data_IF_626078470975
#
_entry.id   IF_626078470975
#
_cell.length_a   1.000
_cell.length_b   1.000
_cell.length_c   1.000
_cell.angle_alpha   90.00
_cell.angle_beta   90.00
_cell.angle_gamma   90.00
#
_symmetry.space_group_name_H-M   'P 1'
#
loop_
_entity.id
_entity.type
_entity.pdbx_description
1 polymer ?
#
# COMPACT_ATOMS: atom_id res chain seq x y z
N UNK A 1 -25.36 4.98 52.38
CA UNK A 1 -26.21 4.95 51.47
C UNK A 1 -25.08 5.69 50.20
N UNK A 2 -24.98 4.65 49.62
CA UNK A 2 -24.35 5.09 48.30
C UNK A 2 -25.16 5.41 47.13
N UNK A 3 -25.40 6.26 46.43
CA UNK A 3 -26.77 7.18 45.81
C UNK A 3 -25.45 6.86 44.44
N UNK A 4 -25.80 6.05 43.92
CA UNK A 4 -24.70 5.94 42.23
C UNK A 4 -25.52 6.94 41.39
N UNK A 5 -25.26 7.54 40.89
CA UNK A 5 -26.14 8.78 40.11
C UNK A 5 -25.31 7.93 39.03
N UNK A 6 -26.37 6.95 38.32
CA UNK A 6 -26.25 6.66 36.67
C UNK A 6 -26.42 7.89 36.11
N UNK A 7 -24.96 8.01 35.11
CA UNK A 7 -25.53 9.31 34.65
C UNK A 7 -26.62 8.47 33.38
N UNK A 8 -27.39 9.10 33.04
CA UNK A 8 -28.51 8.70 31.95
C UNK A 8 -27.78 8.91 30.70
N UNK A 9 -27.11 8.40 29.83
CA UNK A 9 -26.20 8.23 28.80
C UNK A 9 -27.58 8.46 28.04
N UNK A 10 -28.22 9.88 27.61
CA UNK A 10 -29.03 8.97 26.17
C UNK A 10 -28.38 9.10 25.25
N UNK A 11 -28.77 7.91 24.54
CA UNK A 11 -28.21 7.02 23.47
C UNK A 11 -28.50 8.11 22.35
N UNK A 12 -27.33 8.61 21.53
CA UNK A 12 -27.33 9.41 20.06
C UNK A 12 -28.47 9.18 19.72
N UNK A 13 -28.63 7.75 19.21
CA UNK A 13 -29.73 7.20 18.29
C UNK A 13 -30.28 6.67 19.22
N UNK A 14 -31.44 6.03 18.41
CA UNK A 14 -32.75 5.34 19.16
C UNK A 14 -32.44 4.03 19.34
N UNK A 15 -32.74 3.19 19.77
CA UNK A 15 -32.50 1.75 19.93
C UNK A 15 -32.85 0.64 18.56
N UNK A 16 -33.96 1.10 18.54
CA UNK A 16 -34.86 0.29 17.19
C UNK A 16 -33.60 0.93 16.14
N UNK A 17 -33.68 2.11 15.73
CA UNK A 17 -32.62 2.47 15.02
C UNK A 17 -31.10 1.66 14.91
N UNK A 18 -30.61 1.56 15.84
CA UNK A 18 -29.53 0.60 15.83
C UNK A 18 -29.52 -0.86 15.63
N UNK A 19 -30.65 -1.53 16.04
CA UNK A 19 -31.39 -2.75 15.52
C UNK A 19 -31.39 -2.89 14.27
N UNK A 20 -31.72 -2.25 13.49
CA UNK A 20 -32.30 -2.11 11.83
C UNK A 20 -30.72 -2.06 11.30
N UNK A 21 -29.98 -0.96 11.90
CA UNK A 21 -28.71 -1.03 11.02
C UNK A 21 -27.82 -2.54 11.63
N UNK A 22 -27.69 -2.91 12.35
CA UNK A 22 -27.07 -4.21 12.91
C UNK A 22 -27.92 -5.70 12.14
N UNK A 23 -28.96 -5.24 12.21
CA UNK A 23 -29.58 -6.68 11.61
C UNK A 23 -29.00 -6.75 9.41
N UNK A 24 -29.43 -5.14 9.03
CA UNK A 24 -28.98 -5.33 7.62
C UNK A 24 -27.24 -5.15 7.02
N UNK A 25 -26.70 -5.17 8.66
CA UNK A 25 -25.16 -5.24 8.25
C UNK A 25 -24.96 -6.90 7.93
N UNK A 26 -23.70 -6.88 6.90
CA UNK A 26 -23.27 -8.31 6.21
C UNK A 26 -22.17 -7.96 6.69
N UNK A 27 -21.48 -8.69 7.24
CA UNK A 27 -20.05 -9.52 7.89
C UNK A 27 -19.72 -10.31 6.59
N UNK A 28 -20.34 -10.77 6.04
CA UNK A 28 -20.01 -12.26 4.70
C UNK A 28 -20.34 -10.61 3.43
N UNK A 29 -20.72 -10.24 3.13
CA UNK A 29 -20.82 -9.17 2.09
C UNK A 29 -19.52 -7.83 2.22
N UNK A 30 -18.88 -7.77 3.49
CA UNK A 30 -17.78 -7.21 3.25
C UNK A 30 -16.75 -8.01 3.26
N UNK A 31 -16.82 -9.25 3.51
CA UNK A 31 -15.66 -10.14 3.49
C UNK A 31 -15.35 -10.78 2.13
N UNK A 32 -16.92 -10.77 1.11
CA UNK A 32 -16.81 -11.50 0.28
C UNK A 32 -15.94 -10.26 -1.03
N UNK A 33 -15.97 -8.92 -0.64
CA UNK A 33 -15.56 -7.96 -1.30
C UNK A 33 -13.86 -8.01 -0.68
N UNK A 34 -13.43 -8.03 0.35
CA UNK A 34 -12.41 -8.08 0.86
C UNK A 34 -11.43 -9.10 0.05
N UNK A 35 -11.97 -10.09 0.05
CA UNK A 35 -11.47 -11.27 -0.74
C UNK A 35 -10.59 -11.10 -2.27
N UNK A 36 -11.80 -9.83 -2.59
CA UNK A 36 -12.12 -9.52 -4.29
C UNK A 36 -10.50 -8.38 -4.16
N UNK A 37 -10.77 -8.15 -3.16
CA UNK A 37 -10.21 -6.73 -3.38
C UNK A 37 -8.39 -6.88 -3.28
N UNK A 38 -8.45 -7.80 -2.18
CA UNK A 38 -6.85 -8.46 -1.81
C UNK A 38 -6.44 -8.76 -2.73
N UNK A 39 -6.82 -9.41 -3.68
CA UNK A 39 -6.13 -10.35 -4.40
C UNK A 39 -5.01 -9.47 -5.83
N UNK A 40 -5.65 -8.00 -5.37
CA UNK A 40 -4.66 -6.62 -6.43
C UNK A 40 -3.36 -6.94 -5.66
N UNK A 41 -2.55 -6.17 -6.29
CA UNK A 41 -1.18 -5.51 -5.88
C UNK A 41 -1.77 -4.01 -5.98
N UNK A 42 -2.35 -3.67 -5.29
CA UNK A 42 -2.68 -2.15 -5.50
C UNK A 42 -1.94 -0.74 -5.80
N UNK A 43 -1.16 -0.95 -6.23
CA UNK A 43 0.03 -0.12 -6.25
C UNK A 43 -0.40 1.32 -6.91
N UNK A 44 -0.59 2.65 -6.51
CA UNK A 44 -1.40 4.01 -7.01
C UNK A 44 -0.89 3.50 -8.75
N UNK A 45 -1.96 4.05 -8.83
CA UNK A 45 -1.93 4.45 -10.50
C UNK A 45 -1.67 2.74 -11.35
N UNK A 46 -1.68 2.05 -10.83
CA UNK A 46 -1.76 0.31 -11.79
C UNK A 46 -2.54 -0.11 -12.11
N UNK A 47 -2.53 -0.78 -12.91
CA UNK A 47 -4.01 -1.35 -13.65
C UNK A 47 -4.27 -2.69 -12.65
N UNK A 48 -3.74 -3.03 -11.74
CA UNK A 48 -4.65 -3.57 -10.31
C UNK A 48 -4.88 -2.69 -9.28
N UNK A 49 -4.35 -1.55 -9.43
CA UNK A 49 -5.51 -0.40 -8.40
C UNK A 49 -6.86 -0.30 -9.26
N UNK A 50 -6.02 0.13 -10.59
CA UNK A 50 -7.74 0.27 -11.44
C UNK A 50 -8.89 -0.87 -11.40
N UNK A 51 -8.10 -1.58 -11.32
CA UNK A 51 -9.17 -3.40 -11.01
C UNK A 51 -10.09 -3.31 -9.68
N UNK A 52 -9.51 -3.09 -8.78
CA UNK A 52 -10.36 -2.85 -7.28
C UNK A 52 -10.73 -1.77 -7.42
N UNK A 53 -10.41 -0.62 -7.82
CA UNK A 53 -11.45 0.40 -8.48
C UNK A 53 -12.75 -0.01 -8.62
N UNK A 54 -12.71 -0.64 -9.87
CA UNK A 54 -13.80 -0.92 -10.29
C UNK A 54 -15.01 -1.62 -9.85
N UNK A 55 -13.88 -2.63 -8.71
CA UNK A 55 -15.10 -3.73 -8.51
C UNK A 55 -15.74 -3.03 -6.99
N UNK A 56 -14.90 -1.66 -6.66
CA UNK A 56 -15.31 -0.95 -5.94
C UNK A 56 -16.89 -0.24 -6.88
N UNK A 57 -16.20 0.10 -7.81
CA UNK A 57 -17.83 1.02 -7.89
C UNK A 57 -18.52 0.23 -9.08
N UNK A 58 -18.30 -0.98 -9.16
CA UNK A 58 -19.03 -1.86 -9.27
C UNK A 58 -20.35 -2.49 -8.22
N UNK A 59 -19.70 -2.28 -7.74
CA UNK A 59 -20.58 -2.57 -6.25
C UNK A 59 -21.46 -1.46 -5.59
N UNK A 60 -21.18 -0.25 -5.34
CA UNK A 60 -21.61 0.86 -5.40
C UNK A 60 -22.61 0.82 -6.18
N UNK A 61 -22.69 1.36 -7.57
CA UNK A 61 -23.76 0.80 -8.83
C UNK A 61 -24.71 -0.35 -8.20
N UNK A 62 -24.68 -1.71 -8.01
CA UNK A 62 -25.25 -2.71 -7.31
C UNK A 62 -26.28 -2.44 -5.98
N UNK A 63 -25.57 -1.41 -5.09
CA UNK A 63 -26.03 -0.80 -3.94
C UNK A 63 -27.30 0.56 -4.31
N UNK A 64 -27.26 0.84 -5.12
CA UNK A 64 -28.08 1.87 -6.52
C UNK A 64 -28.09 3.32 -5.06
N UNK A 65 -26.70 3.81 -4.83
CA UNK A 65 -26.13 4.83 -4.52
C UNK A 65 -27.12 5.96 -5.64
N UNK A 66 -27.09 7.67 -4.93
CA UNK A 66 -27.97 8.52 -5.55
C UNK A 66 -26.67 8.65 -6.95
N UNK A 67 -25.24 8.69 -6.00
CA UNK A 67 -24.46 9.39 -7.40
C UNK A 67 -23.15 8.17 -7.52
N UNK A 68 -22.41 7.56 -8.03
CA UNK A 68 -21.34 7.03 -8.33
C UNK A 68 -20.35 7.44 -9.54
N UNK A 69 -19.64 7.54 -9.15
CA UNK A 69 -18.39 8.17 -10.15
C UNK A 69 -16.75 8.14 -9.93
N UNK A 70 -16.07 7.86 -11.10
CA UNK A 70 -14.28 7.35 -11.24
C UNK A 70 -14.14 8.93 -11.78
N UNK A 71 -13.48 9.37 -10.18
CA UNK A 71 -12.47 10.81 -10.39
C UNK A 71 -10.97 10.27 -10.60
N UNK A 72 -10.85 10.76 -11.91
CA UNK A 72 -9.37 10.82 -12.50
C UNK A 72 -8.56 12.32 -12.55
N UNK A 73 -7.05 12.04 -12.05
CA UNK A 73 -6.43 12.91 -11.89
C UNK A 73 -5.40 12.54 -12.30
N UNK A 74 -4.19 13.35 -13.13
CA UNK A 74 -2.90 13.01 -13.75
C UNK A 74 -1.95 12.42 -12.67
N UNK A 75 -1.12 11.18 -13.31
CA UNK A 75 -0.24 10.91 -12.85
C UNK A 75 0.78 10.99 -13.53
N UNK A 76 1.50 12.03 -13.66
CA UNK A 76 2.20 12.41 -14.69
C UNK A 76 3.93 12.43 -14.57
N UNK A 77 4.00 12.74 -13.01
CA UNK A 77 5.43 13.13 -12.32
C UNK A 77 6.00 14.84 -12.21
N UNK A 78 4.46 15.63 -12.87
CA UNK A 78 5.15 16.74 -12.91
C UNK A 78 3.76 17.69 -12.06
N UNK A 79 2.09 17.55 -12.60
CA UNK A 79 1.51 18.22 -12.28
C UNK A 79 1.64 18.09 -10.64
N UNK A 80 1.14 19.43 -10.35
CA UNK A 80 0.88 19.99 -8.66
C UNK A 80 -0.42 20.12 -8.29
N UNK A 81 -0.83 19.26 -7.27
CA UNK A 81 -1.94 18.94 -6.14
C UNK A 81 -1.45 19.71 -4.90
N UNK A 82 -1.71 21.36 -5.17
CA UNK A 82 -1.52 22.12 -3.90
C UNK A 82 0.45 21.46 -3.26
N UNK A 83 1.15 21.76 -2.52
CA UNK A 83 2.37 21.15 -2.12
C UNK A 83 3.25 19.99 -2.98
N UNK A 84 2.11 19.14 -3.23
CA UNK A 84 2.44 17.23 -3.81
C UNK A 84 2.27 17.12 -5.14
N UNK A 85 3.40 17.23 -5.96
CA UNK A 85 3.74 16.99 -6.70
C UNK A 85 3.44 15.25 -7.12
N UNK A 86 2.76 15.16 -8.46
CA UNK A 86 1.81 14.00 -8.70
C UNK A 86 3.25 13.12 -8.70
N UNK A 87 2.94 11.99 -8.71
CA UNK A 87 3.96 10.68 -9.02
C UNK A 87 3.16 10.32 -10.51
N UNK A 88 4.44 9.48 -10.91
CA UNK A 88 4.13 8.72 -12.22
C UNK A 88 3.94 7.13 -11.88
N UNK A 89 3.00 6.43 -12.50
CA UNK A 89 2.83 5.70 -12.43
C UNK A 89 3.83 4.30 -12.30
N UNK A 90 3.89 3.66 -11.24
CA UNK A 90 4.93 2.66 -11.10
C UNK A 90 4.34 1.23 -11.51
N UNK A 91 4.90 0.46 -12.58
CA UNK A 91 4.10 -0.62 -13.25
C UNK A 91 5.44 -2.07 -13.37
N UNK A 92 5.39 -3.06 -12.61
CA UNK A 92 6.16 -4.27 -13.28
C UNK A 92 5.38 -5.21 -14.29
N UNK A 93 6.40 -5.39 -14.47
CA UNK A 93 6.40 -7.07 -15.61
C UNK A 93 6.79 -8.05 -14.80
N UNK A 94 7.71 -7.61 -14.44
CA UNK A 94 8.23 -8.96 -13.81
C UNK A 94 9.57 -8.84 -12.86
N UNK A 95 9.83 -9.15 -11.68
CA UNK A 95 11.43 -9.02 -10.81
C UNK A 95 11.53 -10.67 -10.31
N UNK A 96 12.50 -11.22 -10.66
CA UNK A 96 13.17 -12.08 -9.63
C UNK A 96 14.44 -11.90 -9.35
N UNK A 97 14.44 -12.31 -7.84
CA UNK A 97 15.97 -12.55 -7.04
C UNK A 97 16.02 -14.11 -6.94
N UNK A 98 17.32 -14.15 -7.64
CA UNK A 98 17.80 -16.15 -7.59
C UNK A 98 19.43 -16.26 -6.89
N UNK A 99 19.76 -16.80 -5.92
CA UNK A 99 20.98 -17.33 -5.70
C UNK A 99 21.45 -18.74 -6.60
N UNK A 100 22.98 -18.19 -6.93
CA UNK A 100 23.77 -19.22 -8.05
C UNK A 100 24.45 -19.25 -7.30
N UNK A 101 24.24 -21.17 -7.93
CA UNK A 101 25.75 -21.84 -7.01
C UNK A 101 26.36 -22.37 -8.61
N UNK A 102 27.25 -23.43 -8.57
CA UNK A 102 28.32 -23.98 -9.17
C UNK A 102 28.04 -25.16 -9.21
N UNK A 103 27.54 -26.25 -10.44
CA UNK A 103 27.93 -27.76 -9.98
C UNK A 103 27.97 -27.90 -11.39
N UNK A 104 29.48 -29.01 -11.16
CA UNK A 104 30.00 -29.48 -12.39
C UNK A 104 31.14 -28.35 -13.34
N UNK A 105 31.19 -27.24 -13.05
CA UNK A 105 31.68 -26.00 -13.79
C UNK A 105 30.84 -25.13 -14.17
N UNK A 106 29.31 -25.31 -14.14
CA UNK A 106 28.23 -24.74 -14.70
C UNK A 106 27.51 -23.73 -13.62
N UNK A 107 27.22 -22.56 -14.12
CA UNK A 107 26.14 -21.34 -13.28
C UNK A 107 24.97 -22.17 -12.98
N UNK A 108 24.17 -22.07 -12.26
CA UNK A 108 23.01 -22.91 -11.83
C UNK A 108 22.07 -22.15 -11.22
N UNK A 109 20.93 -21.57 -11.39
CA UNK A 109 19.90 -20.94 -10.29
C UNK A 109 19.55 -21.95 -9.18
N UNK A 110 20.29 -21.85 -7.84
CA UNK A 110 20.10 -22.81 -6.74
C UNK A 110 18.90 -22.67 -5.96
N UNK A 111 18.71 -21.33 -5.92
CA UNK A 111 17.37 -20.97 -4.86
C UNK A 111 16.77 -19.68 -5.44
N UNK A 112 15.47 -19.55 -5.54
CA UNK A 112 14.91 -18.57 -5.56
C UNK A 112 14.77 -17.16 -4.22
N UNK A 113 14.86 -16.35 -4.10
CA UNK A 113 14.84 -14.96 -2.91
C UNK A 113 13.72 -14.05 -3.10
N UNK A 114 13.12 -14.26 -4.30
CA UNK A 114 12.11 -12.88 -4.54
C UNK A 114 11.97 -13.09 -5.99
N UNK A 115 10.42 -13.25 -6.30
CA UNK A 115 9.49 -13.35 -7.18
C UNK A 115 8.06 -12.58 -7.04
N UNK A 116 8.18 -11.64 -8.24
CA UNK A 116 6.99 -10.75 -8.43
C UNK A 116 5.51 -11.46 -8.23
N UNK A 117 5.47 -12.35 -8.98
CA UNK A 117 4.26 -13.28 -9.47
C UNK A 117 3.88 -13.34 -7.87
N UNK A 118 4.42 -14.53 -7.48
CA UNK A 118 4.61 -14.75 -6.07
C UNK A 118 4.01 -14.16 -4.71
N UNK A 119 5.73 -13.29 -4.51
CA UNK A 119 5.34 -12.50 -3.58
C UNK A 119 5.81 -10.87 -4.13
N UNK A 120 4.77 -10.18 -4.37
CA UNK A 120 5.04 -8.62 -5.00
C UNK A 120 5.80 -7.78 -3.74
N UNK A 121 5.85 -8.26 -2.89
CA UNK A 121 6.55 -7.81 -1.57
C UNK A 121 8.14 -7.85 -1.94
N UNK A 122 8.31 -8.63 -2.26
CA UNK A 122 9.49 -8.75 -2.71
C UNK A 122 10.56 -7.90 -3.24
N UNK A 123 9.60 -7.18 -4.17
CA UNK A 123 10.31 -6.28 -5.04
C UNK A 123 10.07 -5.18 -4.25
N UNK A 124 10.92 -4.24 -3.82
CA UNK A 124 10.65 -2.29 -3.51
C UNK A 124 9.85 -1.72 -4.51
N UNK A 125 9.21 -0.92 -3.68
CA UNK A 125 8.17 0.03 -4.53
C UNK A 125 9.25 0.85 -5.28
N UNK A 126 8.50 1.40 -6.48
CA UNK A 126 9.62 2.41 -7.05
C UNK A 126 10.85 2.06 -7.76
N UNK A 127 11.32 0.41 -7.36
CA UNK A 127 12.38 -0.15 -8.24
C UNK A 127 12.40 0.18 -9.63
N UNK A 128 13.64 0.43 -10.12
CA UNK A 128 14.07 0.69 -11.71
C UNK A 128 14.54 -0.93 -12.25
N UNK A 129 14.30 -0.96 -13.80
CA UNK A 129 14.91 -2.25 -14.39
C UNK A 129 16.08 -2.57 -14.37
N UNK A 130 16.46 -3.86 -14.16
CA UNK A 130 18.06 -4.06 -13.76
C UNK A 130 18.12 -5.54 -14.66
N UNK A 131 19.36 -6.03 -14.61
CA UNK A 131 19.48 -7.22 -14.76
C UNK A 131 21.16 -7.37 -14.30
N UNK A 132 21.24 -7.52 -13.11
CA UNK A 132 22.20 -7.89 -12.48
C UNK A 132 22.74 -9.26 -11.86
N UNK A 133 24.57 -9.53 -12.09
CA UNK A 133 25.18 -10.93 -11.55
C UNK A 133 26.25 -10.33 -11.01
N UNK A 134 25.95 -10.35 -9.17
CA UNK A 134 27.15 -10.38 -8.50
C UNK A 134 27.04 -10.83 -7.56
N UNK A 135 28.21 -10.27 -6.64
CA UNK A 135 28.69 -10.86 -5.30
C UNK A 135 27.72 -10.12 -4.58
N UNK A 136 27.16 -10.88 -2.96
CA UNK A 136 26.61 -10.15 -2.10
C UNK A 136 27.90 -9.66 -1.36
N UNK A 137 27.93 -8.35 -0.37
CA UNK A 137 28.24 -7.96 0.65
C UNK A 137 27.64 -7.21 1.18
N UNK A 138 27.64 -8.03 2.87
CA UNK A 138 27.08 -6.65 3.97
C UNK A 138 27.60 -5.45 4.62
N UNK A 139 26.79 -4.55 4.56
CA UNK A 139 27.19 -3.68 4.19
C UNK A 139 26.02 -2.87 6.46
N UNK A 140 25.76 -3.98 6.50
CA UNK A 140 25.01 -3.69 7.77
C UNK A 140 23.93 -2.97 7.65
N UNK A 141 23.72 -1.84 8.76
CA UNK A 141 22.76 -0.84 8.90
C UNK A 141 23.14 0.20 7.15
N UNK A 142 24.11 0.18 6.88
CA UNK A 142 24.69 0.96 5.88
C UNK A 142 24.18 2.89 6.17
N UNK A 143 24.52 2.88 7.04
CA UNK A 143 24.06 4.95 7.20
C UNK A 143 24.79 5.41 7.99
N UNK A 144 26.41 4.66 7.68
CA UNK A 144 27.52 5.86 8.38
C UNK A 144 28.45 4.87 7.39
N UNK A 145 29.58 5.74 7.01
CA UNK A 145 31.45 5.47 6.59
C UNK A 145 31.35 4.46 7.21
N UNK A 146 31.82 3.93 8.39
CA UNK A 146 32.13 2.99 9.43
C UNK A 146 31.74 1.57 8.45
N UNK A 147 30.15 1.56 8.15
CA UNK A 147 29.32 0.32 7.65
C UNK A 147 30.63 0.30 6.45
N UNK A 148 30.85 0.80 5.21
CA UNK A 148 31.49 0.27 4.48
C UNK A 148 33.23 0.21 4.54
N UNK A 149 33.09 0.54 5.26
CA UNK A 149 34.97 0.57 5.58
C UNK A 149 35.46 -0.65 5.57
N UNK A 150 36.65 -0.59 4.46
CA UNK A 150 37.38 -1.83 4.24
C UNK A 150 36.30 -2.81 3.31
N UNK A 151 35.63 -2.33 2.81
CA UNK A 151 34.54 -3.45 1.94
C UNK A 151 34.32 -2.65 0.50
N UNK A 152 34.43 -3.19 -0.37
CA UNK A 152 34.83 -3.11 -2.01
C UNK A 152 33.37 -3.27 -2.45
N UNK A 153 32.39 -2.20 -2.49
CA UNK A 153 30.90 -2.38 -2.75
C UNK A 153 30.35 -2.25 -4.48
N UNK A 154 31.97 -1.55 -4.94
CA UNK A 154 31.52 -1.38 -6.26
C UNK A 154 31.54 -2.71 -7.47
N UNK A 155 30.06 -2.61 -7.72
CA UNK A 155 29.82 -3.37 -8.88
C UNK A 155 28.70 -4.70 -8.18
N UNK A 156 28.86 -4.75 -6.65
CA UNK A 156 28.04 -5.69 -6.33
C UNK A 156 26.83 -5.53 -5.45
N UNK A 157 26.25 -6.54 -5.15
CA UNK A 157 24.77 -6.18 -4.50
C UNK A 157 25.23 -5.94 -3.17
N UNK A 158 24.74 -5.27 -1.86
CA UNK A 158 24.52 -4.85 -0.91
C UNK A 158 23.65 -5.43 0.06
N UNK A 159 23.83 -5.81 0.93
CA UNK A 159 22.79 -6.79 2.15
C UNK A 159 22.97 -5.23 3.16
N UNK A 160 21.50 -5.24 3.50
CA UNK A 160 21.55 -4.48 5.10
C UNK A 160 20.12 -4.51 5.81
N UNK A 161 20.61 -3.89 6.11
CA UNK A 161 18.78 -3.99 7.87
C UNK A 161 18.07 -2.61 7.64
N UNK A 162 18.78 -1.63 6.86
CA UNK A 162 18.08 -0.50 5.94
C UNK A 162 17.33 -0.95 4.97
N UNK A 163 15.87 0.19 4.95
CA UNK A 163 14.93 0.12 4.18
C UNK A 163 16.12 0.86 2.57
N UNK A 164 15.87 0.12 1.50
CA UNK A 164 16.63 0.47 0.09
C UNK A 164 16.98 2.29 -0.07
N UNK A 165 15.57 3.16 0.26
CA UNK A 165 15.63 4.52 0.25
C UNK A 165 16.67 5.39 0.93
N UNK A 166 17.07 4.34 2.11
CA UNK A 166 17.89 5.10 2.91
C UNK A 166 19.17 4.66 2.91
N UNK A 167 19.75 4.14 2.00
CA UNK A 167 21.06 3.87 1.29
C UNK A 167 21.41 3.76 -0.10
N UNK A 168 20.27 4.06 -1.13
CA UNK A 168 20.30 4.36 -2.60
C UNK A 168 21.68 4.96 -2.52
N UNK A 169 21.14 6.21 -2.14
CA UNK A 169 22.29 7.20 -2.43
C UNK A 169 24.08 7.33 -2.28
N UNK A 170 24.13 7.00 -1.13
CA UNK A 170 25.73 6.35 -0.56
C UNK A 170 26.06 5.09 -1.09
N UNK A 171 25.73 4.25 -1.12
CA UNK A 171 25.89 2.39 -1.50
C UNK A 171 25.64 2.70 -3.14
N UNK A 172 24.84 3.28 -3.77
CA UNK A 172 24.84 2.81 -5.26
C UNK A 172 25.27 4.55 -6.06
N UNK A 173 24.77 5.25 -5.42
CA UNK A 173 24.85 6.87 -5.93
C UNK A 173 26.73 7.01 -6.10
N UNK A 174 26.95 6.86 -4.95
CA UNK A 174 28.51 7.42 -4.41
C UNK A 174 29.30 6.30 -4.76
N UNK A 175 29.28 5.13 -4.32
CA UNK A 175 30.04 4.47 -3.70
C UNK A 175 29.89 2.95 -5.36
N UNK A 176 29.15 2.39 -6.01
CA UNK A 176 28.58 2.31 -6.87
C UNK A 176 28.37 0.67 -6.61
N UNK A 177 27.55 0.53 -5.64
CA UNK A 177 26.84 -0.90 -5.84
C UNK A 177 26.09 -0.74 -6.93
N UNK A 178 25.47 -2.11 -7.13
CA UNK A 178 25.07 -2.43 -8.34
C UNK A 178 23.38 -2.50 -8.01
N UNK A 179 22.84 -2.90 -6.89
CA UNK A 179 21.67 -2.95 -6.11
C UNK A 179 21.68 -3.09 -4.44
N UNK A 180 20.45 -3.25 -3.99
CA UNK A 180 20.48 -3.52 -2.57
C UNK A 180 19.25 -4.56 -2.35
N UNK A 181 19.83 -5.44 -1.78
CA UNK A 181 19.13 -6.62 -0.76
C UNK A 181 18.77 -5.85 0.81
N UNK A 182 17.58 -5.62 0.94
CA UNK A 182 17.12 -5.20 2.37
C UNK A 182 16.60 -6.31 2.89
N UNK A 183 16.91 -6.36 4.33
CA UNK A 183 15.96 -7.07 5.39
C UNK A 183 15.58 -6.36 6.69
N UNK A 184 14.99 -5.21 5.95
CA UNK A 184 14.50 -4.06 7.09
C UNK A 184 13.77 -4.89 7.95
N UNK A 185 13.96 -4.99 9.47
CA UNK A 185 13.16 -5.64 10.71
C UNK A 185 11.74 -5.19 10.54
N UNK A 186 11.38 -5.84 11.43
CA UNK A 186 9.75 -5.56 11.34
C UNK A 186 10.75 -4.11 13.00
N UNK A 187 9.32 -3.20 13.30
CA UNK A 187 9.72 -2.60 14.51
C UNK A 187 9.61 -3.55 15.52
N UNK A 188 10.12 -3.12 16.82
CA UNK A 188 10.38 -3.96 17.61
C UNK A 188 9.40 -3.74 18.65
N UNK A 189 8.52 -2.45 18.66
CA UNK A 189 7.49 -2.31 19.04
C UNK A 189 5.79 -2.82 18.43
N UNK A 190 6.20 -3.86 17.60
CA UNK A 190 5.24 -4.21 17.24
C UNK A 190 4.45 -5.53 18.27
N UNK A 191 3.72 -5.71 18.39
CA UNK A 191 2.62 -6.76 19.17
C UNK A 191 2.72 -8.14 19.00
N UNK A 192 3.11 -8.72 17.70
CA UNK A 192 3.56 -9.25 17.39
C UNK A 192 5.61 -10.06 17.01
N UNK A 193 5.94 -8.80 17.98
CA UNK A 193 7.72 -8.55 17.77
C UNK A 193 8.49 -9.08 16.58
N UNK A 194 9.51 -9.56 16.51
CA UNK A 194 10.25 -9.84 15.69
C UNK A 194 10.01 -11.14 14.95
N UNK A 195 9.49 -11.30 13.74
CA UNK A 195 9.29 -12.47 13.02
C UNK A 195 10.34 -12.31 11.86
N UNK A 196 11.36 -13.92 11.94
CA UNK A 196 12.23 -13.90 10.55
C UNK A 196 12.24 -14.84 9.44
N UNK A 197 10.71 -14.53 9.53
CA UNK A 197 10.15 -15.40 7.87
C UNK A 197 9.33 -14.17 7.56
N UNK A 198 9.34 -13.23 7.94
CA UNK A 198 8.68 -11.90 7.39
C UNK A 198 9.15 -11.49 6.20
N UNK A 199 8.62 -10.84 4.95
CA UNK A 199 9.21 -9.75 4.28
C UNK A 199 8.64 -8.58 4.48
N UNK A 200 9.64 -7.40 4.25
CA UNK A 200 8.38 -6.34 4.62
C UNK A 200 8.54 -5.84 3.72
N UNK A 201 7.59 -4.39 3.23
CA UNK A 201 7.77 -3.87 2.64
C UNK A 201 8.66 -2.69 2.44
N UNK A 202 9.17 -2.44 1.37
CA UNK A 202 10.03 -1.28 0.86
C UNK A 202 10.07 -0.93 -0.50
N UNK A 203 11.24 0.30 -0.47
CA UNK A 203 10.27 1.52 -1.34
C UNK A 203 11.96 2.14 -1.66
N UNK A 204 11.92 2.58 -2.86
CA UNK A 204 12.70 3.83 -3.13
C UNK A 204 11.91 5.23 -3.37
N UNK A 205 12.62 6.36 -3.60
CA UNK A 205 12.20 7.38 -3.83
C UNK A 205 11.50 7.24 -5.41
N UNK A 206 10.53 7.67 -6.01
CA UNK A 206 9.58 8.16 -7.11
C UNK A 206 10.12 9.09 -7.83
N UNK A 207 10.66 10.09 -7.20
CA UNK A 207 11.70 10.94 -7.72
C UNK A 207 13.27 10.96 -7.48
N UNK A 208 13.71 10.03 -8.00
CA UNK A 208 15.38 9.82 -7.03
C UNK A 208 16.30 10.31 -8.42
N UNK A 209 17.43 10.83 -7.12
CA UNK A 209 18.65 11.10 -7.97
C UNK A 209 18.80 9.97 -8.40
N UNK A 210 19.55 9.12 -8.14
CA UNK A 210 20.06 7.49 -7.97
C UNK A 210 18.69 6.62 -8.70
N UNK A 211 18.94 6.46 -9.74
CA UNK A 211 18.13 5.28 -10.09
C UNK A 211 18.83 3.70 -9.59
N UNK A 212 17.67 2.78 -8.88
CA UNK A 212 18.23 1.44 -8.71
C UNK A 212 16.78 0.43 -8.72
N UNK A 213 17.29 -0.50 -7.87
CA UNK A 213 16.33 -1.27 -7.61
C UNK A 213 16.70 -1.70 -6.02
N UNK A 214 15.62 -2.42 -5.36
CA UNK A 214 15.74 -3.23 -4.41
C UNK A 214 15.19 -4.47 -4.04
N UNK A 215 15.64 -5.23 -3.29
CA UNK A 215 14.70 -6.57 -3.01
C UNK A 215 14.66 -6.44 -1.44
N UNK A 216 13.71 -7.28 -1.42
CA UNK A 216 13.77 -7.21 0.23
C UNK A 216 13.43 -8.69 0.72
N UNK A 217 13.99 -9.28 1.28
CA UNK A 217 14.19 -10.66 1.96
C UNK A 217 13.94 -10.74 3.32
N UNK A 218 13.12 -11.88 4.06
CA UNK A 218 13.23 -12.06 5.37
C UNK A 218 14.47 -11.78 6.33
N UNK A 219 14.29 -11.48 7.78
CA UNK A 219 15.56 -11.87 8.60
C UNK A 219 16.08 -12.71 8.42
N UNK A 220 15.62 -14.29 8.31
CA UNK A 220 15.80 -15.19 8.46
C UNK A 220 16.90 -15.21 7.56
N UNK A 221 16.44 -15.32 6.51
CA UNK A 221 17.58 -15.34 5.13
C UNK A 221 18.62 -14.54 5.37
N UNK A 222 18.31 -13.30 5.74
CA UNK A 222 19.50 -12.54 5.90
C UNK A 222 20.57 -12.88 6.68
N UNK A 223 19.80 -13.35 7.93
CA UNK A 223 21.12 -14.28 8.53
C UNK A 223 21.96 -15.62 8.40
N UNK A 224 21.04 -16.47 7.32
CA UNK A 224 22.16 -17.37 6.78
C UNK A 224 22.78 -16.94 5.67
N UNK A 225 22.74 -15.96 5.11
CA UNK A 225 24.05 -15.27 4.38
C UNK A 225 24.66 -14.50 5.09
N UNK A 226 24.37 -13.89 6.42
CA UNK A 226 25.64 -12.95 7.12
C UNK A 226 26.55 -14.40 7.67
N UNK A 227 26.13 -14.82 8.30
CA UNK A 227 26.64 -16.56 8.54
C UNK A 227 27.75 -16.89 7.57
N UNK A 228 27.69 -17.54 6.55
CA UNK A 228 28.34 -17.80 5.41
C UNK A 228 29.18 -16.70 4.79
N UNK A 229 29.07 -15.36 4.74
CA UNK A 229 29.74 -14.53 4.38
C UNK A 229 31.00 -14.41 5.71
N UNK A 230 30.62 -14.39 6.73
CA UNK A 230 31.18 -14.15 8.04
C UNK A 230 32.37 -15.79 8.24
N UNK A 231 31.59 -16.39 7.34
CA UNK A 231 32.52 -17.74 7.24
C UNK A 231 33.48 -17.59 5.98
N UNK A 232 33.77 -16.32 5.36
CA UNK A 232 34.24 -16.29 4.00
C UNK A 232 33.88 -17.25 2.51
N UNK A 233 32.39 -17.36 2.39
CA UNK A 233 32.10 -17.98 1.58
C UNK A 233 31.74 -16.44 0.41
N UNK A 234 31.80 -16.75 -0.87
CA UNK A 234 31.06 -16.12 -2.14
C UNK A 234 29.99 -16.23 -2.09
N UNK A 235 29.11 -15.38 -2.39
CA UNK A 235 27.46 -15.61 -2.34
C UNK A 235 27.23 -14.55 -3.41
N UNK A 236 26.94 -15.78 -5.02
CA UNK A 236 26.41 -14.75 -6.30
C UNK A 236 25.09 -14.74 -6.32
N UNK A 237 24.39 -13.68 -6.41
CA UNK A 237 22.89 -13.65 -6.61
C UNK A 237 22.98 -12.73 -8.11
N UNK A 238 21.86 -12.97 -8.87
CA UNK A 238 21.11 -13.06 -10.18
C UNK A 238 19.74 -12.12 -9.79
N UNK A 239 19.71 -10.67 -9.75
CA UNK A 239 18.93 -10.11 -9.70
C UNK A 239 18.66 -9.67 -11.31
N UNK A 240 16.58 -9.89 -12.00
CA UNK A 240 16.59 -9.65 -13.35
C UNK A 240 14.91 -8.50 -12.58
N UNK A 241 15.14 -7.47 -12.99
CA UNK A 241 13.83 -6.55 -12.62
C UNK A 241 13.16 -5.72 -13.97
N UNK A 242 12.15 -5.76 -14.39
CA UNK A 242 11.23 -5.28 -15.33
C UNK A 242 10.17 -4.38 -14.93
N UNK A 243 10.37 -3.54 -15.07
CA UNK A 243 9.83 -2.42 -14.11
C UNK A 243 9.83 -0.71 -15.27
N UNK A 244 8.66 0.15 -14.83
CA UNK A 244 8.47 1.29 -15.81
C UNK A 244 7.99 2.40 -14.86
N UNK A 245 8.04 3.48 -15.21
CA UNK A 245 7.38 4.69 -14.64
C UNK A 245 7.37 5.29 -15.56
N UNK A 246 5.77 5.14 -15.57
CA UNK A 246 5.04 5.86 -16.86
C UNK A 246 4.02 6.83 -16.55
N UNK A 247 3.81 8.10 -17.71
CA UNK A 247 2.82 8.84 -17.22
C UNK A 247 1.29 8.21 -17.18
N UNK A 248 0.35 8.41 -16.61
CA UNK A 248 -0.65 7.85 -16.36
C UNK A 248 -1.65 8.71 -15.56
N UNK A 249 -2.61 7.98 -15.15
CA UNK A 249 -3.69 8.51 -14.42
C UNK A 249 -4.45 7.70 -12.97
N UNK A 250 -4.33 8.82 -12.12
CA UNK A 250 -5.24 8.10 -10.74
C UNK A 250 -7.05 7.84 -10.89
N UNK A 251 -7.00 7.03 -11.09
CA UNK A 251 -8.66 6.42 -10.74
C UNK A 251 -9.28 6.14 -9.00
N UNK A 252 -10.48 6.86 -8.52
CA UNK A 252 -10.75 6.76 -7.33
C UNK A 252 -12.19 6.62 -7.40
N UNK A 253 -12.40 6.04 -6.44
CA UNK A 253 -14.17 5.65 -6.40
C UNK A 253 -14.40 6.64 -6.05
N UNK A 254 -15.66 7.15 -6.01
CA UNK A 254 -16.31 8.08 -5.20
C UNK A 254 -17.71 7.99 -5.35
N UNK A 255 -18.78 8.05 -4.11
CA UNK A 255 -20.24 7.92 -4.15
C UNK A 255 -20.89 8.71 -2.96
N UNK A 256 -22.47 9.05 -3.07
CA UNK A 256 -22.93 9.85 -2.91
C UNK A 256 -24.35 9.03 -2.36
N UNK A 257 -24.78 9.56 -1.08
CA UNK A 257 -26.27 9.50 -0.93
C UNK A 257 -26.34 10.97 -0.44
N UNK A 258 -27.22 11.53 -1.44
CA UNK A 258 -27.77 13.36 -1.56
C UNK A 258 -28.45 13.08 -0.13
N UNK A 259 -28.10 14.27 0.80
CA UNK A 259 -28.79 15.28 1.55
C UNK A 259 -30.26 15.42 1.31
N UNK A 260 -30.91 15.77 2.07
CA UNK A 260 -32.62 16.81 2.08
C UNK A 260 -31.92 18.13 2.16
N UNK A 261 -31.63 18.69 3.18
CA UNK A 261 -31.66 19.85 3.69
C UNK A 261 -30.62 20.95 3.62
N UNK A 262 -29.17 19.89 4.21
CA UNK A 262 -27.92 21.12 4.33
C UNK A 262 -27.11 19.89 3.11
N UNK A 263 -27.48 20.35 1.74
CA UNK A 263 -27.12 20.19 0.50
C UNK A 263 -25.79 20.29 0.20
N UNK A 264 -25.37 21.43 0.56
CA UNK A 264 -23.82 21.87 1.09
C UNK A 264 -23.14 21.33 1.89
N UNK A 265 -23.30 20.37 3.18
CA UNK A 265 -22.56 20.02 4.18
C UNK A 265 -22.39 18.49 3.67
N UNK A 266 -21.39 18.26 3.67
CA UNK A 266 -21.27 16.34 3.52
C UNK A 266 -20.50 15.49 4.67
N UNK A 267 -20.94 14.78 4.85
CA UNK A 267 -20.06 13.93 6.42
C UNK A 267 -19.24 12.98 4.98
N UNK A 268 -17.77 12.85 5.08
CA UNK A 268 -17.41 11.74 4.55
C UNK A 268 -16.74 10.51 5.73
N UNK A 269 -16.59 9.40 4.33
CA UNK A 269 -16.51 8.14 4.85
C UNK A 269 -15.25 7.79 4.11
N UNK A 270 -14.05 8.05 4.24
CA UNK A 270 -12.76 7.66 3.80
C UNK A 270 -12.14 6.41 4.01
N UNK A 271 -10.95 5.72 2.80
CA UNK A 271 -9.87 5.05 3.26
C UNK A 271 -9.15 4.95 2.61
N UNK A 272 -7.87 4.41 2.39
CA UNK A 272 -7.53 4.15 1.45
C UNK A 272 -7.22 3.05 0.93
N UNK A 273 -7.15 2.83 -0.59
CA UNK A 273 -7.77 1.84 -1.50
C UNK A 273 -5.79 1.35 -2.22
N UNK A 274 -5.20 1.73 -1.87
CA UNK A 274 -3.63 1.18 -2.17
C UNK A 274 -3.24 0.25 -1.45
N UNK A 275 -2.51 -0.41 -1.46
CA UNK A 275 -1.97 -1.28 -0.99
C UNK A 275 -0.96 -2.24 -1.61
N UNK A 276 0.52 -2.95 -1.33
CA UNK A 276 0.88 -4.00 -1.68
C UNK A 276 0.15 -5.08 -1.35
N UNK A 277 -0.42 -5.82 -2.01
CA UNK A 277 -0.98 -7.39 -2.20
C UNK A 277 -0.36 -8.41 -0.75
N UNK A 278 -0.97 -9.32 0.05
CA UNK A 278 -2.44 -8.56 0.00
C UNK A 278 -3.25 -7.56 0.61
N UNK A 279 -2.42 -6.43 1.48
CA UNK A 279 -3.41 -5.57 2.66
C UNK A 279 -4.64 -5.98 2.81
N UNK A 280 -4.71 -6.93 3.35
CA UNK A 280 -5.96 -7.03 4.29
C UNK A 280 -6.80 -6.03 5.22
N UNK A 281 -5.67 -5.64 6.28
CA UNK A 281 -6.15 -5.03 7.27
C UNK A 281 -5.42 -3.64 6.77
N UNK A 282 -4.66 -3.46 6.14
CA UNK A 282 -3.85 -2.07 5.93
C UNK A 282 -4.11 -2.11 3.75
N UNK A 283 -5.34 -1.07 3.54
CA UNK A 283 -6.56 -1.00 4.17
C UNK A 283 -7.72 -1.32 3.12
N UNK A 284 -7.43 -2.58 3.11
CA UNK A 284 -8.57 -3.16 2.03
C UNK A 284 -9.84 -3.35 3.43
N UNK A 285 -10.00 -3.90 4.75
CA UNK A 285 -10.80 -3.69 5.31
C UNK A 285 -11.35 -2.31 5.80
N UNK A 286 -10.65 -1.30 6.34
CA UNK A 286 -11.81 0.26 6.02
C UNK A 286 -12.22 0.01 4.71
N UNK A 287 -11.49 0.07 3.65
CA UNK A 287 -12.53 -0.25 2.17
C UNK A 287 -13.62 -0.65 2.54
N UNK A 288 -13.62 -1.63 2.41
CA UNK A 288 -14.80 -3.02 2.82
C UNK A 288 -15.86 -2.34 3.61
N UNK A 289 -15.15 -1.67 4.86
CA UNK A 289 -16.26 -1.33 6.13
C UNK A 289 -16.82 -0.22 5.56
N UNK A 290 -16.53 0.83 4.81
CA UNK A 290 -16.99 1.43 4.35
C UNK A 290 -18.11 1.76 3.29
N UNK A 291 -17.76 0.73 2.17
CA UNK A 291 -18.56 -0.25 1.19
C UNK A 291 -20.10 -0.84 2.16
N UNK A 292 -19.46 -1.47 3.14
CA UNK A 292 -20.67 -2.06 3.90
C UNK A 292 -21.61 -1.13 4.36
N UNK A 293 -21.11 0.10 4.81
CA UNK A 293 -22.04 1.49 5.42
C UNK A 293 -22.39 2.17 4.33
N UNK A 294 -21.85 2.00 3.11
CA UNK A 294 -22.78 2.80 1.99
C UNK A 294 -23.83 1.81 1.24
N UNK A 295 -23.90 0.26 1.47
CA UNK A 295 -24.87 -0.80 1.17
C UNK A 295 -25.51 -0.72 2.09
N UNK A 296 -25.51 -0.61 3.40
CA UNK A 296 -26.89 -0.85 4.24
C UNK A 296 -27.57 0.44 4.64
N UNK A 297 -26.86 1.76 4.21
CA UNK A 297 -27.40 2.98 4.50
C UNK A 297 -28.48 3.00 3.39
N UNK A 298 -28.06 2.81 1.93
CA UNK A 298 -28.68 3.30 0.84
C UNK A 298 -29.77 2.01 1.22
N UNK A 299 -29.43 0.70 1.52
CA UNK A 299 -30.72 -0.42 1.38
C UNK A 299 -32.00 -0.09 2.55
N UNK A 300 -31.67 0.88 3.98
CA UNK A 300 -32.35 0.69 4.61
C UNK A 300 -33.30 2.52 4.50
N UNK A 301 -32.78 3.21 3.53
CA UNK A 301 -33.54 4.17 3.24
C UNK A 301 -34.39 4.00 1.95
N UNK A 302 -33.78 3.16 0.96
CA UNK A 302 -35.03 2.97 0.30
C UNK A 302 -36.35 1.93 0.62
N UNK A 303 -35.83 0.98 1.67
CA UNK A 303 -36.89 0.64 2.26
C UNK A 303 -37.84 1.50 3.12
N UNK A 304 -37.55 2.89 3.27
CA UNK A 304 -38.01 3.53 4.16
C UNK A 304 -38.08 3.43 5.42
N UNK A 305 -37.12 2.22 5.88
CA UNK A 305 -36.31 1.98 7.20
C UNK A 305 -35.82 3.29 7.73
N UNK A 306 -34.99 3.55 7.11
CA UNK A 306 -34.43 5.20 8.18
C UNK A 306 -34.68 5.97 6.63
N UNK A 307 -35.08 7.62 7.55
CA UNK A 307 -34.90 8.62 6.94
C UNK A 307 -34.41 9.10 6.02
N UNK A 308 -34.15 9.54 4.93
CA UNK A 308 -33.16 10.47 4.24
C UNK A 308 -32.17 11.47 4.78
N UNK A 309 -30.89 11.18 5.26
CA UNK A 309 -30.20 12.13 5.67
C UNK A 309 -30.20 13.77 5.64
N UNK A 310 -30.47 14.45 6.29
CA UNK A 310 -30.65 15.98 6.11
C UNK A 310 -28.98 16.71 5.39
N UNK A 311 -27.65 15.80 5.96
CA UNK A 311 -26.50 16.35 4.90
C UNK A 311 -26.05 15.52 4.21
N UNK A 312 -25.76 15.70 2.93
CA UNK A 312 -24.79 14.17 1.92
C UNK A 312 -24.13 13.48 2.96
N UNK A 313 -23.89 12.23 2.58
CA UNK A 313 -23.09 11.33 2.59
C UNK A 313 -21.92 10.70 1.78
N UNK A 314 -20.78 11.10 1.50
CA UNK A 314 -20.20 10.69 0.60
C UNK A 314 -18.75 10.16 1.00
N UNK A 315 -18.21 8.64 -0.08
CA UNK A 315 -17.67 7.60 0.09
C UNK A 315 -16.97 7.82 -0.81
N UNK A 316 -15.26 7.72 -0.70
CA UNK A 316 -13.57 8.13 -1.25
C UNK A 316 -13.18 6.65 -0.43
N UNK A 317 -12.53 6.31 -1.55
CA UNK A 317 -11.24 5.24 -1.79
C UNK A 317 -10.12 5.88 -2.90
N UNK A 318 -9.58 6.67 -2.22
CA UNK A 318 -8.46 7.58 -3.04
C UNK A 318 -7.13 6.28 -2.89
N UNK A 319 -5.53 6.58 -3.23
CA UNK A 319 -4.81 6.17 -2.65
C UNK A 319 -4.51 7.22 -1.19
N UNK A 320 -3.50 6.32 -0.48
CA UNK A 320 -3.30 6.71 0.41
C UNK A 320 -2.41 8.66 0.95
N UNK A 321 -2.61 9.30 1.69
CA UNK A 321 -2.00 10.59 1.59
C UNK A 321 -2.65 11.08 0.38
N UNK A 322 -2.34 10.94 -0.93
CA UNK A 322 -1.98 11.88 -2.33
C UNK A 322 -3.02 11.97 -2.58
N UNK A 323 -4.20 10.62 -2.58
CA UNK A 323 -5.52 11.13 -3.19
C UNK A 323 -6.28 11.85 -2.27
N UNK A 324 -6.02 11.83 -0.68
CA UNK A 324 -6.65 12.94 -0.41
C UNK A 324 -6.70 14.43 -0.32
N UNK A 325 -5.23 14.24 -0.42
CA UNK A 325 -4.66 16.04 -1.11
C UNK A 325 -5.24 16.37 -2.35
N UNK A 326 -5.04 15.62 -3.15
CA UNK A 326 -5.84 15.38 -4.78
C UNK A 326 -6.94 16.06 -4.63
N UNK A 327 -7.93 14.93 -3.93
CA UNK A 327 -9.38 15.47 -3.70
C UNK A 327 -9.53 16.76 -2.99
N UNK A 328 -9.09 17.08 -1.69
CA UNK A 328 -9.11 18.49 -1.17
C UNK A 328 -8.26 19.47 -1.94
N UNK A 329 -7.84 19.44 -3.21
CA UNK A 329 -6.94 20.45 -3.26
C UNK A 329 -7.70 20.82 -4.79
N UNK A 330 -8.31 19.64 -5.54
CA UNK A 330 -8.76 19.67 -6.86
C UNK A 330 -10.71 19.73 -6.89
N UNK A 331 -11.02 18.61 -6.19
CA UNK A 331 -12.49 18.72 -6.14
C UNK A 331 -13.40 19.79 -5.78
N UNK A 332 -14.41 20.19 -6.28
CA UNK A 332 -15.43 21.35 -6.23
C UNK A 332 -15.58 21.32 -5.02
N UNK A 333 -16.37 19.36 -4.49
CA UNK A 333 -17.46 19.37 -3.30
C UNK A 333 -16.62 19.17 -1.83
N UNK A 334 -14.72 19.85 -1.70
CA UNK A 334 -13.90 19.86 -0.86
C UNK A 334 -14.07 20.63 0.48
N UNK A 335 -14.73 21.85 -0.20
CA UNK A 335 -15.41 23.12 0.50
C UNK A 335 -16.71 22.38 1.37
N UNK A 336 -17.15 21.20 1.07
CA UNK A 336 -18.14 21.16 1.67
C UNK A 336 -18.22 20.30 2.90
N UNK A 337 -16.72 19.71 3.01
CA UNK A 337 -16.78 18.45 3.68
C UNK A 337 -16.99 19.47 5.76
N UNK A 338 -18.07 18.45 6.43
CA UNK A 338 -18.18 18.96 7.55
C UNK A 338 -17.54 18.41 9.08
N UNK A 339 -17.40 17.12 8.45
CA UNK A 339 -16.89 15.67 8.93
C UNK A 339 -15.97 14.68 8.24
N UNK A 340 -15.31 13.84 8.70
CA UNK A 340 -14.58 12.68 7.99
C UNK A 340 -14.51 11.98 9.23
N UNK A 341 -14.93 10.57 8.31
CA UNK A 341 -14.86 9.33 8.89
C UNK A 341 -13.42 8.36 8.25
N UNK A 342 -12.71 8.21 8.34
CA UNK A 342 -11.24 7.67 8.05
C UNK A 342 -11.14 6.12 9.01
N UNK A 343 -11.42 5.39 7.94
CA UNK A 343 -11.38 3.77 8.46
C UNK A 343 -10.02 2.69 8.28
#
# INVERSE_FOLDING_TARGET
MFCSAQADIRALVAEDVLLQIAEETSGEAAKRNLDTITLQHRMRGSDQFAAATEHVLKKLREYDLDEVELLTYPADGKTMFGTQKSRPVWSVRSAELWELGNIDGETIRVRRLGDWGSVPLSLAQDSFSADVTAALVDIGSGTSDEHYANKDVRGKLVLTSSQPETVVERAVGELGAAGIISYAPNQRSAWWREDDRLVRWGHLESFPNTKSFGFMISLGEARKFQARLEAGEEIILSANVDASHETGQYGFAAAAIHGTTHKGEDIHFTCHLDHPRPGANDNASGCVSILEVARTLSALIKNNILPRPKRSIRFLWPAEIEGSIIYLTQHEDAGRIKANIHM
#
